data_IF_730362516646
#
_entry.id   IF_730362516646
#
_cell.length_a   1.000
_cell.length_b   1.000
_cell.length_c   1.000
_cell.angle_alpha   90.00
_cell.angle_beta   90.00
_cell.angle_gamma   90.00
#
_symmetry.space_group_name_H-M   'P 1'
#
loop_
_entity.id
_entity.type
_entity.pdbx_description
1 polymer ?
#
# COMPACT_ATOMS: atom_id res chain seq x y z
N UNK A 1 30.86 11.94 -2.33
CA UNK A 1 29.61 11.66 -1.60
C UNK A 1 28.48 11.37 -2.21
N UNK A 2 27.69 10.77 -1.92
CA UNK A 2 26.14 10.57 -3.09
C UNK A 2 25.32 11.74 -1.81
N UNK A 3 24.73 12.18 -4.03
CA UNK A 3 24.05 13.01 -3.11
C UNK A 3 22.28 13.10 -2.29
N UNK A 4 22.18 14.21 -1.91
CA UNK A 4 20.74 13.83 -1.15
C UNK A 4 20.04 13.42 -2.04
N UNK A 5 18.57 12.28 -1.66
CA UNK A 5 17.48 12.27 -2.43
C UNK A 5 16.69 13.77 -2.81
N UNK A 6 16.83 14.22 -1.65
CA UNK A 6 15.85 15.30 -1.36
C UNK A 6 16.93 16.50 -2.49
N UNK A 7 18.03 17.07 -3.03
CA UNK A 7 18.47 17.68 -4.01
C UNK A 7 17.79 17.52 -5.09
N UNK A 8 17.50 18.68 -5.62
CA UNK A 8 16.66 19.34 -6.97
C UNK A 8 17.59 18.30 -8.09
N UNK A 9 18.52 18.35 -8.12
CA UNK A 9 20.12 17.96 -8.93
C UNK A 9 19.88 16.53 -9.15
N UNK A 10 19.24 15.61 -8.17
CA UNK A 10 19.26 14.19 -7.81
C UNK A 10 17.96 13.83 -9.00
N UNK A 11 17.06 14.31 -9.27
CA UNK A 11 15.91 13.77 -10.03
C UNK A 11 16.97 13.79 -11.79
N UNK A 12 16.37 12.60 -12.25
CA UNK A 12 16.75 12.50 -13.46
C UNK A 12 15.82 12.73 -14.65
N UNK A 13 16.17 13.53 -15.62
CA UNK A 13 15.48 14.15 -16.75
C UNK A 13 14.86 13.39 -17.20
N UNK A 14 14.59 11.69 -17.22
CA UNK A 14 13.47 10.99 -17.59
C UNK A 14 12.18 11.48 -17.08
N UNK A 15 12.38 11.07 -15.65
CA UNK A 15 11.68 11.59 -14.48
C UNK A 15 10.66 13.09 -14.38
N UNK A 16 12.02 14.10 -14.79
CA UNK A 16 11.14 15.31 -15.08
C UNK A 16 10.67 15.74 -16.01
N UNK A 17 10.75 14.85 -17.10
CA UNK A 17 10.28 15.03 -18.44
C UNK A 17 8.66 14.15 -18.16
N UNK A 18 8.70 13.24 -17.35
CA UNK A 18 7.54 12.54 -17.36
C UNK A 18 6.38 13.22 -16.05
N UNK A 19 6.92 13.53 -15.23
CA UNK A 19 5.90 14.64 -14.44
C UNK A 19 5.88 15.57 -14.86
N UNK A 20 6.21 16.46 -15.63
CA UNK A 20 5.53 17.44 -16.43
C UNK A 20 4.46 17.20 -17.79
N UNK A 21 4.70 15.73 -18.30
CA UNK A 21 3.74 15.66 -19.09
C UNK A 21 2.24 14.84 -18.26
N UNK A 22 2.60 14.43 -17.12
CA UNK A 22 1.24 13.91 -16.52
C UNK A 22 0.80 15.26 -16.05
N UNK A 23 1.49 16.18 -15.39
CA UNK A 23 1.22 17.50 -14.59
C UNK A 23 0.17 17.98 -15.49
N UNK A 24 0.63 18.04 -17.40
CA UNK A 24 -0.03 18.76 -18.17
C UNK A 24 -1.30 18.03 -18.51
N UNK A 25 -1.10 16.75 -18.40
CA UNK A 25 -2.66 16.00 -18.61
C UNK A 25 -3.54 16.35 -17.60
N UNK A 26 -2.91 15.72 -16.28
CA UNK A 26 -3.75 16.04 -14.80
C UNK A 26 -4.40 17.31 -15.24
N UNK A 27 -4.08 18.40 -15.57
CA UNK A 27 -4.68 19.67 -15.48
C UNK A 27 -5.98 20.17 -16.15
N UNK A 28 -5.90 19.08 -17.48
CA UNK A 28 -7.00 19.07 -18.16
C UNK A 28 -8.05 18.08 -18.50
N UNK A 29 -7.94 16.90 -16.80
CA UNK A 29 -8.72 16.06 -16.33
C UNK A 29 -9.48 16.59 -15.26
N UNK A 30 -11.00 16.39 -14.84
CA UNK A 30 -11.54 16.35 -13.70
C UNK A 30 -11.14 15.89 -12.83
N UNK A 31 -11.03 16.35 -11.51
CA UNK A 31 -10.20 16.08 -10.09
C UNK A 31 -11.49 14.39 -9.87
N UNK A 32 -10.89 13.34 -9.03
CA UNK A 32 -11.87 12.29 -8.89
C UNK A 32 -12.94 13.05 -8.00
N UNK A 33 -12.67 13.65 -7.03
CA UNK A 33 -13.70 14.62 -5.87
C UNK A 33 -14.65 15.16 -6.48
N UNK A 34 -14.48 15.82 -7.75
CA UNK A 34 -15.42 16.34 -8.31
C UNK A 34 -16.65 15.66 -9.43
N UNK A 35 -16.36 14.10 -8.93
CA UNK A 35 -17.14 13.50 -9.73
C UNK A 35 -17.85 12.47 -8.64
N UNK A 36 -18.73 11.76 -9.31
CA UNK A 36 -19.63 10.37 -8.29
C UNK A 36 -18.69 9.62 -8.42
N UNK A 37 -18.68 8.87 -7.09
CA UNK A 37 -17.53 7.95 -6.98
C UNK A 37 -17.49 6.00 -7.88
N UNK A 38 -19.24 6.41 -8.18
CA UNK A 38 -18.85 4.70 -9.40
C UNK A 38 -18.74 5.12 -10.58
N UNK A 39 -18.70 6.29 -11.34
CA UNK A 39 -18.29 7.17 -12.00
C UNK A 39 -16.80 7.16 -12.57
N UNK A 40 -16.14 7.74 -11.37
CA UNK A 40 -14.58 7.11 -11.56
C UNK A 40 -14.09 5.86 -11.13
N UNK A 41 -14.89 4.64 -10.64
CA UNK A 41 -14.67 3.36 -10.72
C UNK A 41 -14.78 2.80 -12.06
N UNK A 42 -15.83 3.31 -12.98
CA UNK A 42 -16.30 3.05 -14.43
C UNK A 42 -15.89 3.11 -15.28
N UNK A 43 -14.86 4.28 -15.12
CA UNK A 43 -13.65 4.77 -16.04
C UNK A 43 -12.53 3.69 -15.88
N UNK A 44 -12.05 3.89 -14.49
CA UNK A 44 -11.22 3.01 -14.21
C UNK A 44 -10.98 1.21 -14.97
N UNK A 45 -12.24 1.40 -14.62
CA UNK A 45 -12.60 -0.36 -15.18
C UNK A 45 -12.52 -0.22 -16.53
N UNK A 46 -13.02 0.49 -17.53
CA UNK A 46 -13.01 0.80 -18.42
C UNK A 46 -11.57 1.08 -19.71
N UNK A 47 -10.55 1.26 -18.78
CA UNK A 47 -8.95 1.73 -18.76
C UNK A 47 -8.92 3.07 -19.16
N UNK A 48 -10.09 3.53 -18.79
CA UNK A 48 -9.63 5.07 -19.08
C UNK A 48 -9.30 5.81 -17.76
N UNK A 49 -8.38 7.24 -17.77
CA UNK A 49 -7.57 8.11 -16.57
C UNK A 49 -6.32 7.55 -16.66
N UNK A 50 -5.44 7.90 -15.68
CA UNK A 50 -3.99 8.23 -15.16
C UNK A 50 -3.23 6.90 -15.47
N UNK A 51 -3.89 5.48 -15.19
CA UNK A 51 -3.03 4.74 -15.01
C UNK A 51 -3.23 3.42 -16.09
N UNK A 52 -4.06 3.92 -17.14
CA UNK A 52 -4.09 3.02 -18.42
C UNK A 52 -5.30 2.13 -18.46
N UNK A 53 -5.05 1.05 -19.45
CA UNK A 53 -5.81 -0.01 -19.07
C UNK A 53 -5.63 -1.43 -18.40
N UNK A 54 -6.61 -1.95 -18.05
CA UNK A 54 -6.47 -2.82 -16.74
C UNK A 54 -5.50 -4.47 -17.47
N UNK A 55 -4.84 -4.72 -16.80
CA UNK A 55 -4.37 -5.59 -17.63
C UNK A 55 -4.36 -7.12 -16.40
N UNK A 56 -5.40 -8.26 -16.80
CA UNK A 56 -5.10 -9.18 -16.28
C UNK A 56 -4.20 -10.20 -16.15
N UNK A 57 -3.87 -10.79 -14.84
CA UNK A 57 -3.15 -11.76 -15.20
C UNK A 57 -3.63 -13.43 -15.11
N UNK A 58 -3.14 -14.27 -16.24
CA UNK A 58 -3.70 -15.64 -15.68
C UNK A 58 -3.93 -16.33 -14.58
N UNK A 59 -2.61 -15.58 -13.56
CA UNK A 59 -2.03 -16.61 -12.67
C UNK A 59 -3.40 -16.88 -11.73
N UNK A 60 -4.00 -15.38 -11.74
CA UNK A 60 -4.87 -15.27 -10.71
C UNK A 60 -6.55 -15.97 -11.06
N UNK A 61 -6.97 -16.03 -9.68
CA UNK A 61 -8.25 -16.71 -9.62
C UNK A 61 -9.17 -15.79 -8.36
N UNK A 62 -10.37 -15.61 -8.92
CA UNK A 62 -10.90 -15.39 -7.66
C UNK A 62 -11.27 -15.80 -6.07
N UNK A 63 -11.37 -15.75 -5.10
CA UNK A 63 -11.57 -16.97 -4.03
C UNK A 63 -12.69 -15.79 -2.77
N UNK A 64 -13.40 -16.55 -2.19
CA UNK A 64 -14.02 -15.59 -0.82
C UNK A 64 -13.30 -16.33 0.45
N UNK A 65 -13.17 -15.33 1.48
CA UNK A 65 -13.06 -15.50 2.73
C UNK A 65 -13.47 -15.08 4.04
N UNK A 66 -14.65 -16.35 3.86
CA UNK A 66 -15.58 -15.90 5.09
C UNK A 66 -15.08 -15.33 6.77
N UNK A 67 -15.75 -14.27 6.81
CA UNK A 67 -15.29 -13.34 8.19
C UNK A 67 -16.24 -13.39 9.42
N UNK A 68 -16.15 -12.90 10.22
CA UNK A 68 -17.12 -12.33 11.06
C UNK A 68 -18.51 -11.59 11.07
N UNK A 69 -17.58 -10.70 10.06
CA UNK A 69 -18.30 -9.51 9.47
C UNK A 69 -19.20 -9.41 8.08
N UNK A 70 -18.46 -10.82 7.60
CA UNK A 70 -19.44 -10.70 6.47
C UNK A 70 -18.19 -11.64 5.38
N UNK A 71 -18.57 -11.77 4.08
CA UNK A 71 -17.60 -12.65 2.85
C UNK A 71 -16.73 -11.57 2.48
N UNK A 72 -15.57 -11.36 2.37
CA UNK A 72 -14.15 -10.85 1.85
C UNK A 72 -13.87 -11.33 0.89
N UNK A 73 -14.06 -10.93 -0.63
CA UNK A 73 -13.64 -11.55 -2.17
C UNK A 73 -12.26 -10.93 -1.95
N UNK A 74 -11.05 -12.04 -2.01
CA UNK A 74 -9.86 -12.05 -2.43
C UNK A 74 -9.27 -12.64 -4.16
N UNK A 75 -8.40 -11.87 -4.33
CA UNK A 75 -7.52 -12.33 -5.49
C UNK A 75 -6.39 -12.88 -5.32
N UNK A 76 -6.32 -14.19 -5.75
CA UNK A 76 -5.15 -15.27 -5.26
C UNK A 76 -4.04 -15.87 -6.60
N UNK A 77 -3.07 -15.20 -6.61
CA UNK A 77 -1.96 -16.20 -7.40
C UNK A 77 -0.88 -16.36 -7.12
N UNK A 78 -1.15 -17.68 -7.88
CA UNK A 78 -0.10 -18.86 -7.22
C UNK A 78 1.06 -18.89 -8.47
N UNK A 79 2.36 -18.62 -8.01
CA UNK A 79 3.20 -19.84 -8.67
C UNK A 79 3.55 -20.75 -8.91
N UNK A 80 4.55 -21.41 -9.40
CA UNK A 80 5.02 -23.02 -9.63
C UNK A 80 5.26 -23.37 -8.17
N UNK A 81 6.16 -22.49 -7.67
CA UNK A 81 6.51 -22.76 -6.03
C UNK A 81 6.77 -21.73 -4.89
N UNK A 82 6.13 -21.93 -4.13
CA UNK A 82 5.95 -21.04 -2.83
C UNK A 82 6.69 -20.98 -2.22
N UNK A 83 7.41 -20.05 -1.82
CA UNK A 83 8.27 -19.98 -0.30
C UNK A 83 8.14 -19.11 0.84
N UNK A 84 6.23 -18.13 0.09
CA UNK A 84 5.46 -17.53 1.44
C UNK A 84 4.39 -16.96 0.96
N UNK A 85 3.69 -16.13 1.64
CA UNK A 85 2.61 -15.61 1.09
C UNK A 85 2.67 -13.99 1.29
N UNK A 86 2.17 -13.59 0.17
CA UNK A 86 2.22 -11.79 0.29
C UNK A 86 0.97 -11.41 -0.10
N UNK A 87 -0.09 -10.69 1.30
CA UNK A 87 -0.83 -10.22 1.59
C UNK A 87 -0.69 -8.99 1.47
N UNK A 88 -1.53 -8.79 -0.48
CA UNK A 88 -1.57 -7.43 -0.44
C UNK A 88 -3.05 -6.85 -0.15
N UNK A 89 -2.92 -5.13 -0.19
CA UNK A 89 -3.96 -4.04 -0.14
C UNK A 89 -3.88 -2.93 -0.88
N UNK A 90 -4.75 -2.90 -2.08
CA UNK A 90 -4.52 -1.95 -2.95
C UNK A 90 -4.80 -0.70 -2.20
N UNK A 91 -4.47 0.06 -3.52
CA UNK A 91 -4.51 1.84 -3.08
C UNK A 91 -5.63 2.37 -3.63
N UNK A 92 -6.00 3.52 -3.87
CA UNK A 92 -7.04 3.95 -4.26
C UNK A 92 -8.32 5.34 -3.27
N UNK A 93 -7.32 6.00 -2.16
CA UNK A 93 -7.56 6.57 -1.23
C UNK A 93 -9.38 5.89 -0.63
N UNK A 94 -9.44 5.15 -0.36
CA UNK A 94 -10.06 3.90 0.27
C UNK A 94 -11.28 3.61 -0.49
N UNK A 95 -11.27 4.89 -1.44
CA UNK A 95 -12.78 5.46 -2.54
C UNK A 95 -12.53 4.22 -3.55
N UNK A 96 -11.54 4.06 -4.18
CA UNK A 96 -11.27 3.38 -5.29
C UNK A 96 -10.37 2.43 -5.32
N UNK A 97 -10.22 2.13 -6.45
CA UNK A 97 -9.29 0.46 -6.96
C UNK A 97 -10.32 -0.73 -6.49
N UNK A 98 -9.92 -1.86 -7.06
CA UNK A 98 -10.24 -3.28 -6.12
C UNK A 98 -8.73 -4.31 -7.21
N UNK A 99 -9.20 -5.35 -6.17
CA UNK A 99 -7.72 -6.14 -6.45
C UNK A 99 -6.98 -6.42 -7.61
N UNK A 100 -7.77 -6.90 -8.39
CA UNK A 100 -7.47 -7.12 -10.04
C UNK A 100 -6.82 -6.12 -10.93
N UNK A 101 -6.99 -4.77 -10.07
CA UNK A 101 -6.22 -3.59 -10.69
C UNK A 101 -4.72 -3.98 -10.61
N UNK A 102 -4.20 -4.67 -9.73
CA UNK A 102 -2.57 -4.79 -9.40
C UNK A 102 -2.36 -5.93 -10.07
N UNK A 103 -3.11 -7.03 -10.70
CA UNK A 103 -2.19 -8.09 -11.23
C UNK A 103 -1.47 -8.17 -12.00
N UNK A 104 -0.74 -7.59 -12.45
CA UNK A 104 0.73 -7.55 -13.68
C UNK A 104 1.40 -7.18 -12.46
N UNK A 105 1.05 -6.22 -11.13
CA UNK A 105 2.21 -6.24 -10.35
C UNK A 105 2.81 -7.44 -9.01
N UNK A 106 1.21 -7.54 -8.79
CA UNK A 106 1.14 -9.00 -8.16
C UNK A 106 1.62 -10.29 -8.65
N UNK A 107 2.18 -10.46 -10.30
CA UNK A 107 2.58 -11.52 -10.70
C UNK A 107 3.89 -11.32 -10.63
N UNK A 108 4.05 -10.12 -11.04
CA UNK A 108 6.05 -9.92 -10.84
C UNK A 108 6.33 -10.41 -9.55
N UNK A 109 5.46 -9.55 -8.12
CA UNK A 109 5.60 -10.02 -6.38
C UNK A 109 5.69 -11.69 -6.67
N UNK A 110 4.21 -12.57 -7.25
CA UNK A 110 4.55 -13.64 -7.15
C UNK A 110 5.85 -14.40 -7.85
N UNK A 111 5.99 -14.26 -8.95
CA UNK A 111 7.58 -15.17 -10.15
C UNK A 111 8.39 -14.49 -9.31
N UNK A 112 8.92 -13.52 -8.98
CA UNK A 112 9.82 -12.89 -8.82
C UNK A 112 10.88 -13.19 -7.10
N UNK A 113 9.49 -13.33 -6.40
CA UNK A 113 9.51 -13.21 -5.08
C UNK A 113 9.13 -14.66 -4.86
N UNK A 114 8.69 -15.63 -5.26
CA UNK A 114 7.74 -17.53 -5.48
C UNK A 114 6.90 -16.83 -3.85
N UNK A 115 5.96 -15.88 -4.20
CA UNK A 115 5.03 -16.02 -3.11
C UNK A 115 3.45 -15.88 -3.36
N UNK A 116 3.06 -16.69 -2.80
CA UNK A 116 1.42 -16.90 -3.47
C UNK A 116 0.87 -15.86 -2.62
N UNK A 117 0.17 -14.56 -3.81
CA UNK A 117 0.13 -13.49 -3.34
C UNK A 117 -1.51 -13.43 -3.29
N UNK A 118 -2.08 -13.02 -2.24
CA UNK A 118 -3.60 -12.57 -1.36
C UNK A 118 -3.81 -11.25 -1.42
N UNK A 119 -4.34 -10.65 -2.58
CA UNK A 119 -4.79 -9.38 -2.68
C UNK A 119 -6.58 -9.17 -2.09
N UNK A 120 -6.68 -8.43 -1.47
CA UNK A 120 -7.90 -8.11 -0.43
C UNK A 120 -8.67 -7.10 -1.44
N UNK A 121 -10.12 -7.95 -1.69
CA UNK A 121 -10.87 -6.75 -2.37
C UNK A 121 -11.72 -6.02 -1.38
N UNK A 122 -11.22 -5.02 -0.52
CA UNK A 122 -12.35 -4.58 0.67
C UNK A 122 -13.25 -3.34 0.23
N UNK A 123 -14.02 -3.67 1.18
CA UNK A 123 -15.45 -2.79 0.71
C UNK A 123 -14.86 -1.30 0.76
N UNK A 124 -15.25 -0.44 0.39
CA UNK A 124 -15.16 0.91 -0.35
C UNK A 124 -15.63 2.06 0.34
N UNK A 125 -15.20 2.88 0.84
CA UNK A 125 -16.01 4.73 1.16
C UNK A 125 -16.55 5.37 0.18
N UNK A 126 -17.10 6.08 -0.06
CA UNK A 126 -18.03 6.17 1.15
C UNK A 126 -19.07 5.52 1.37
N UNK A 127 -19.41 4.58 0.37
CA UNK A 127 -20.50 3.68 1.06
C UNK A 127 -20.17 2.46 1.74
N UNK A 128 -19.27 2.50 2.33
CA UNK A 128 -18.69 1.47 3.39
C UNK A 128 -17.22 2.33 4.26
N UNK A 129 -17.87 3.54 5.03
CA UNK A 129 -16.96 4.35 5.71
C UNK A 129 -15.78 3.34 6.48
N UNK A 130 -14.93 3.91 7.47
CA UNK A 130 -14.53 3.16 8.09
C UNK A 130 -15.35 2.58 9.40
N UNK A 131 -15.21 1.37 9.91
CA UNK A 131 -14.17 0.67 9.84
C UNK A 131 -14.10 -0.78 8.67
N UNK A 132 -15.25 -0.93 7.73
CA UNK A 132 -15.70 -1.50 7.07
C UNK A 132 -14.08 -2.17 6.05
N UNK A 133 -13.43 -0.88 5.57
CA UNK A 133 -11.97 -1.98 5.10
C UNK A 133 -11.14 -2.12 5.87
N UNK A 134 -11.01 -1.72 7.05
CA UNK A 134 -9.90 -2.37 8.01
C UNK A 134 -10.52 -3.41 8.75
N UNK A 135 -12.01 -4.20 8.78
CA UNK A 135 -12.01 -5.11 9.09
C UNK A 135 -12.39 -6.15 7.92
N UNK A 136 -12.17 -5.63 6.71
CA UNK A 136 -12.17 -6.73 5.80
C UNK A 136 -10.34 -7.34 5.30
N UNK A 137 -9.67 -6.28 5.83
CA UNK A 137 -8.12 -6.67 5.62
C UNK A 137 -7.70 -7.67 6.94
N UNK A 138 -8.18 -6.90 8.06
CA UNK A 138 -8.19 -7.97 9.77
C UNK A 138 -8.69 -9.72 8.95
N UNK A 139 -9.95 -9.69 8.69
CA UNK A 139 -10.38 -11.07 8.34
C UNK A 139 -9.67 -11.68 7.39
N UNK A 140 -8.95 -11.51 6.32
CA UNK A 140 -8.23 -11.79 5.32
C UNK A 140 -6.62 -12.01 6.00
N UNK A 141 -5.97 -11.44 7.11
CA UNK A 141 -5.12 -11.25 7.58
C UNK A 141 -5.15 -12.22 8.49
N UNK A 142 -5.76 -12.43 9.52
CA UNK A 142 -6.78 -13.64 11.11
C UNK A 142 -6.74 -14.74 9.84
N UNK A 143 -7.48 -15.24 8.66
CA UNK A 143 -7.11 -16.42 7.76
C UNK A 143 -6.06 -16.72 7.69
N UNK A 144 -5.62 -15.79 7.03
CA UNK A 144 -3.71 -16.20 6.71
C UNK A 144 -3.28 -16.99 7.55
N UNK A 145 -2.96 -16.51 8.66
CA UNK A 145 -2.56 -16.97 9.95
C UNK A 145 -2.82 -18.03 10.42
N UNK A 146 -4.05 -18.43 10.72
CA UNK A 146 -4.26 -19.98 10.49
C UNK A 146 -4.43 -20.95 9.41
N UNK A 147 -4.15 -20.51 8.03
CA UNK A 147 -4.52 -20.98 7.21
C UNK A 147 -3.16 -21.34 6.32
N UNK A 148 -2.29 -20.43 6.47
CA UNK A 148 -0.99 -19.85 5.35
C UNK A 148 -0.92 -21.32 5.12
N UNK A 149 -0.30 -22.37 6.01
CA UNK A 149 0.87 -23.35 5.76
C UNK A 149 -0.21 -24.32 5.07
N UNK A 150 -1.66 -24.61 5.54
CA UNK A 150 -2.32 -25.74 4.64
C UNK A 150 -2.62 -25.50 3.11
N UNK A 151 -2.99 -24.13 2.69
CA UNK A 151 -3.28 -23.39 1.88
C UNK A 151 -1.98 -23.14 0.79
N UNK A 152 -1.08 -22.95 1.32
CA UNK A 152 -0.10 -22.53 0.63
C UNK A 152 1.29 -23.61 0.99
N UNK A 153 1.57 -23.61 1.92
CA UNK A 153 2.58 -24.53 2.27
C UNK A 153 3.66 -23.59 3.08
N UNK A 154 3.48 -22.38 3.43
CA UNK A 154 4.26 -21.48 4.44
C UNK A 154 3.75 -20.81 5.37
N UNK A 155 4.54 -20.97 6.08
CA UNK A 155 3.76 -19.75 7.75
C UNK A 155 4.71 -18.64 7.44
N UNK A 156 5.29 -18.25 6.45
CA UNK A 156 6.01 -17.20 6.07
C UNK A 156 4.89 -15.77 5.61
N UNK A 157 4.29 -14.75 6.02
CA UNK A 157 3.81 -14.07 5.62
C UNK A 157 4.27 -12.37 5.26
N UNK A 158 4.24 -12.10 4.11
CA UNK A 158 4.89 -10.53 3.86
C UNK A 158 3.28 -9.68 3.84
N UNK A 159 3.19 -8.40 4.42
CA UNK A 159 2.04 -7.82 4.51
C UNK A 159 2.58 -6.56 3.50
N UNK A 160 1.91 -6.01 2.40
CA UNK A 160 1.64 -4.83 2.19
C UNK A 160 0.92 -4.43 1.43
N UNK A 161 0.82 -2.88 0.88
CA UNK A 161 -0.09 -1.97 0.08
C UNK A 161 0.94 -0.76 -0.31
N UNK A 162 -0.18 -0.69 -1.32
CA UNK A 162 0.29 1.16 -1.87
C UNK A 162 -1.09 2.47 -1.65
N UNK A 163 -0.08 3.43 -0.82
CA UNK A 163 -1.10 4.21 -0.44
C UNK A 163 -2.30 4.65 0.27
N UNK A 164 -3.21 4.25 0.45
CA UNK A 164 -4.52 3.31 1.15
C UNK A 164 -4.16 2.09 1.22
N UNK A 165 -3.64 1.09 0.80
CA UNK A 165 -3.06 0.11 1.04
C UNK A 165 -2.29 -0.10 2.04
N UNK A 166 -1.03 0.74 2.03
CA UNK A 166 -0.13 1.02 2.62
C UNK A 166 -0.55 1.17 3.95
N UNK A 167 -1.51 2.30 4.21
CA UNK A 167 -1.96 2.64 5.51
C UNK A 167 -2.95 1.29 6.33
N UNK A 168 -3.95 0.76 5.30
CA UNK A 168 -4.29 -0.21 5.59
C UNK A 168 -3.62 -1.65 5.93
N UNK A 169 -2.50 -1.42 5.38
CA UNK A 169 -1.44 -2.91 5.89
C UNK A 169 -0.96 -2.27 7.29
N UNK A 170 -0.64 -1.25 7.96
CA UNK A 170 -0.53 -0.76 8.96
C UNK A 170 -1.23 -0.83 9.99
N UNK A 171 -2.08 -0.79 9.54
CA UNK A 171 -4.07 -0.60 10.39
C UNK A 171 -3.88 -2.61 10.45
N UNK A 172 -3.74 -2.89 9.83
CA UNK A 172 -3.89 -4.67 9.95
C UNK A 172 -2.60 -5.42 10.40
N UNK A 173 -1.65 -4.73 10.54
CA UNK A 173 -0.73 -5.33 11.72
C UNK A 173 -0.70 -5.23 13.05
N UNK A 174 -1.41 -3.82 13.25
CA UNK A 174 -1.45 -3.39 15.09
C UNK A 174 -2.71 -4.16 15.44
N UNK A 175 -3.72 -4.49 14.61
CA UNK A 175 -4.88 -5.21 15.00
C UNK A 175 -4.59 -6.75 15.11
N UNK A 176 -3.71 -7.31 14.10
CA UNK A 176 -3.50 -8.84 14.43
C UNK A 176 -2.42 -8.44 15.87
N UNK A 177 -1.68 -7.71 15.93
CA UNK A 177 -0.85 -7.74 17.48
C UNK A 177 -2.01 -7.68 18.31
N UNK A 178 -2.71 -6.29 18.28
CA UNK A 178 -3.49 -6.21 19.21
C UNK A 178 -4.81 -6.73 20.19
N UNK A 179 -5.67 -7.38 19.03
CA UNK A 179 -7.11 -7.92 18.87
C UNK A 179 -6.81 -9.51 18.90
N UNK A 180 -5.50 -10.20 17.73
CA UNK A 180 -5.31 -11.80 17.86
C UNK A 180 -4.30 -12.07 18.62
N UNK A 181 -3.61 -11.39 19.19
CA UNK A 181 -1.90 -11.58 19.40
C UNK A 181 -0.90 -12.39 18.58
N UNK A 182 -1.25 -11.81 16.97
CA UNK A 182 -0.58 -12.37 16.24
C UNK A 182 0.93 -11.51 15.90
N UNK A 183 1.56 -12.16 16.33
CA UNK A 183 3.16 -11.22 15.72
C UNK A 183 4.30 -11.83 14.32
N UNK A 184 3.11 -12.83 13.96
CA UNK A 184 4.06 -14.22 12.88
C UNK A 184 4.43 -13.10 11.31
N UNK A 185 4.08 -11.96 11.23
CA UNK A 185 4.33 -11.03 10.04
C UNK A 185 5.84 -11.35 9.93
N UNK A 186 6.62 -11.58 8.45
CA UNK A 186 7.95 -11.91 8.61
C UNK A 186 8.64 -10.29 8.12
N UNK A 187 7.79 -9.48 7.36
CA UNK A 187 7.77 -7.77 7.26
C UNK A 187 6.61 -7.35 6.41
N UNK A 188 7.07 -6.03 6.38
CA UNK A 188 6.33 -5.27 6.28
C UNK A 188 6.55 -4.03 4.71
N UNK A 189 5.76 -4.16 3.70
CA UNK A 189 6.11 -3.37 2.68
C UNK A 189 4.87 -2.74 2.28
N UNK A 190 5.27 -1.20 2.57
CA UNK A 190 5.14 -0.09 2.96
C UNK A 190 4.81 1.28 1.87
N UNK A 191 4.42 0.84 0.77
CA UNK A 191 4.65 1.96 -0.36
C UNK A 191 3.71 3.30 -0.60
N UNK A 192 4.35 4.17 -0.52
CA UNK A 192 4.01 5.79 0.22
C UNK A 192 2.16 5.43 0.83
N UNK A 193 2.02 5.21 2.13
CA UNK A 193 1.50 5.39 2.65
C UNK A 193 0.72 6.51 3.47
N UNK A 194 -0.64 6.61 3.49
CA UNK A 194 -1.18 7.55 4.76
C UNK A 194 -0.95 7.22 5.62
N UNK A 195 -0.29 7.55 6.85
CA UNK A 195 -0.04 6.76 8.06
C UNK A 195 -0.72 8.13 9.09
N UNK A 196 -1.27 9.81 9.11
CA UNK A 196 -1.80 10.12 9.88
C UNK A 196 -2.96 10.93 9.12
N UNK A 197 -4.26 10.62 9.00
CA UNK A 197 -5.66 11.27 8.75
C UNK A 197 -5.94 12.76 9.22
N UNK A 198 -4.74 13.35 10.01
CA UNK A 198 -4.77 14.53 10.49
C UNK A 198 -4.55 15.67 9.97
N UNK A 199 -3.38 14.91 8.39
CA UNK A 199 -2.38 15.89 7.82
C UNK A 199 -1.75 15.94 8.42
N UNK A 200 -0.36 15.66 7.58
CA UNK A 200 1.16 15.71 7.95
C UNK A 200 1.57 17.02 7.43
N UNK A 201 2.71 18.11 7.56
CA UNK A 201 3.00 19.20 7.03
C UNK A 201 3.54 19.04 5.79
N UNK A 202 3.57 17.88 4.90
CA UNK A 202 3.72 17.52 3.41
C UNK A 202 2.48 17.76 2.44
N UNK A 203 1.50 17.16 3.36
CA UNK A 203 -0.01 16.61 2.80
C UNK A 203 -1.19 18.85 2.86
N UNK A 204 -0.27 19.08 3.69
CA UNK A 204 -1.20 20.54 3.94
C UNK A 204 -0.51 21.65 3.09
N UNK A 205 0.88 21.20 3.28
CA UNK A 205 2.29 22.61 2.11
C UNK A 205 1.66 22.18 0.59
N UNK A 206 1.02 21.26 0.04
CA UNK A 206 0.47 20.36 -1.19
C UNK A 206 -0.03 21.54 -2.30
N UNK A 207 -1.05 21.92 -1.53
CA UNK A 207 -2.53 22.85 -1.81
C UNK A 207 -3.39 22.51 -2.82
N UNK A 208 -3.24 23.34 -4.44
CA UNK A 208 -4.13 23.20 -5.32
C UNK A 208 -3.63 22.02 -6.62
N UNK A 209 -2.35 21.94 -6.40
CA UNK A 209 -1.37 21.10 -7.31
C UNK A 209 -1.85 19.76 -7.42
N UNK A 210 -2.53 19.59 -9.17
CA UNK A 210 -2.91 18.38 -8.97
C UNK A 210 -1.79 17.14 -9.75
N UNK A 211 -1.44 16.72 -9.29
CA UNK A 211 -0.05 15.68 -9.42
C UNK A 211 -0.42 14.51 -8.88
N UNK A 212 -1.70 13.67 -9.62
CA UNK A 212 -2.25 12.16 -9.21
C UNK A 212 -3.00 12.20 -8.28
N UNK A 213 -2.41 12.96 -6.83
CA UNK A 213 -2.92 13.45 -5.94
C UNK A 213 -3.06 15.14 -5.61
N UNK A 214 -4.18 15.76 -5.25
CA UNK A 214 -4.34 16.71 -4.71
C UNK A 214 -4.85 16.98 -3.38
N UNK A 215 -4.85 18.18 -2.72
CA UNK A 215 -5.32 18.65 -1.07
C UNK A 215 -6.82 18.54 -1.31
N UNK A 216 -7.30 18.61 -2.39
CA UNK A 216 -8.62 18.45 -2.39
C UNK A 216 -9.35 17.31 -2.10
N UNK A 217 -8.57 16.46 -2.99
CA UNK A 217 -8.67 15.07 -3.29
C UNK A 217 -7.90 14.41 -1.66
N UNK A 218 -7.19 14.38 -1.35
CA UNK A 218 -6.80 14.06 -0.29
C UNK A 218 -7.95 14.37 1.55
N UNK A 219 -8.07 15.28 1.10
CA UNK A 219 -9.31 15.84 2.14
C UNK A 219 -10.68 15.38 1.72
N UNK A 220 -10.86 14.66 1.07
CA UNK A 220 -12.44 14.54 0.37
C UNK A 220 -12.14 13.03 0.58
N UNK A 221 -10.90 12.23 0.52
CA UNK A 221 -10.86 10.74 0.37
C UNK A 221 -10.93 10.08 2.12
N UNK A 222 -9.98 11.25 2.90
CA UNK A 222 -10.23 11.49 4.09
C UNK A 222 -11.76 11.33 5.03
N UNK A 223 -11.95 12.39 4.94
CA UNK A 223 -13.82 12.60 5.25
C UNK A 223 -15.14 11.62 4.65
N UNK A 224 -14.59 11.05 3.42
CA UNK A 224 -15.60 9.61 3.20
C UNK A 224 -14.89 8.57 3.62
N UNK A 225 -13.65 8.50 4.09
CA UNK A 225 -13.30 7.21 4.76
C UNK A 225 -13.33 7.22 6.16
N UNK A 226 -13.18 8.57 6.66
CA UNK A 226 -13.33 8.27 8.42
C UNK A 226 -14.24 10.22 8.09
N UNK A 227 -15.61 9.67 8.39
CA UNK A 227 -16.65 11.02 8.41
C UNK A 227 -16.30 11.75 9.84
N UNK A 228 -16.10 11.48 10.88
CA UNK A 228 -15.92 11.88 11.94
C UNK A 228 -14.69 12.03 12.45
N UNK A 229 -14.37 13.44 12.24
CA UNK A 229 -12.81 13.92 12.06
C UNK A 229 -12.39 13.85 13.88
N UNK A 230 -13.02 13.65 14.86
CA UNK A 230 -12.26 13.03 15.70
C UNK A 230 -11.52 12.38 15.90
N UNK A 231 -12.23 10.94 15.30
CA UNK A 231 -11.73 10.09 15.03
C UNK A 231 -10.36 9.53 14.01
N UNK A 232 -9.82 11.10 13.31
CA UNK A 232 -8.96 10.59 12.62
C UNK A 232 -7.83 10.81 13.52
N UNK A 233 -7.61 10.90 14.64
CA UNK A 233 -6.43 10.94 15.75
C UNK A 233 -6.16 9.39 16.11
N UNK A 234 -7.04 8.57 16.00
CA UNK A 234 -7.16 7.39 16.81
C UNK A 234 -6.13 6.62 16.26
N UNK A 235 -5.36 5.39 16.93
CA UNK A 235 -4.27 5.03 16.63
C UNK A 235 -4.82 3.69 15.70
N UNK A 236 -6.14 3.37 15.97
CA UNK A 236 -6.03 2.59 14.55
C UNK A 236 -6.76 2.99 13.43
N UNK A 237 -6.98 4.38 13.35
CA UNK A 237 -7.09 5.12 11.97
C UNK A 237 -5.91 6.08 11.62
N UNK A 238 -5.69 6.25 12.48
CA UNK A 238 -4.08 7.14 12.43
C UNK A 238 -3.06 6.16 12.90
N UNK A 239 -2.53 5.21 12.17
CA UNK A 239 -1.04 4.45 12.78
C UNK A 239 -0.03 5.49 12.80
N UNK A 240 0.41 6.40 12.52
CA UNK A 240 1.35 7.09 13.30
C UNK A 240 1.29 7.38 14.80
N UNK A 241 0.17 7.45 15.25
CA UNK A 241 -0.18 7.81 16.59
C UNK A 241 -0.24 6.24 17.73
N UNK A 242 -0.16 5.58 17.09
CA UNK A 242 -0.01 3.91 17.55
C UNK A 242 1.79 3.51 18.69
N UNK A 243 1.50 2.46 19.17
CA UNK A 243 2.33 2.15 19.88
C UNK A 243 2.89 1.27 18.91
N UNK A 244 4.34 1.23 18.34
CA UNK A 244 4.47 0.48 16.94
C UNK A 244 5.19 -0.60 17.49
N UNK A 245 5.63 -1.03 19.04
CA UNK A 245 6.65 -1.79 19.67
C UNK A 245 5.96 -3.28 19.10
N UNK A 246 7.30 -4.01 18.74
CA UNK A 246 6.73 -5.58 18.31
C UNK A 246 6.20 -6.04 16.94
N UNK A 247 6.31 -4.86 15.84
CA UNK A 247 5.99 -4.44 14.70
C UNK A 247 7.42 -5.29 13.54
N UNK A 248 6.91 -6.48 12.62
CA UNK A 248 8.13 -6.79 11.90
C UNK A 248 8.69 -6.45 11.33
N UNK A 249 9.78 -6.21 10.43
CA UNK A 249 10.88 -5.10 9.34
C UNK A 249 9.94 -4.73 8.73
N UNK A 250 10.42 -3.45 8.34
CA UNK A 250 9.40 -2.77 7.35
C UNK A 250 10.16 -1.84 6.45
N UNK A 251 10.05 -2.13 5.02
CA UNK A 251 10.34 -1.12 3.85
C UNK A 251 9.53 0.22 3.47
N UNK A 252 9.82 1.28 4.08
CA UNK A 252 8.89 2.25 3.52
C UNK A 252 9.49 2.51 2.19
N UNK A 253 8.82 3.00 0.85
CA UNK A 253 8.79 3.75 -0.08
C UNK A 253 8.24 4.97 -0.25
N UNK A 254 8.97 5.82 -1.02
CA UNK A 254 8.09 7.34 -1.01
C UNK A 254 9.19 8.23 -1.91
N UNK A 255 8.54 8.81 -3.09
CA UNK A 255 9.07 10.19 -3.74
C UNK A 255 9.33 11.06 -3.28
N UNK A 256 10.10 12.01 -3.39
CA UNK A 256 10.01 13.28 -3.21
C UNK A 256 9.29 14.15 -2.99
N UNK A 257 8.44 13.95 -4.71
CA UNK A 257 7.47 14.33 -4.75
C UNK A 257 6.41 14.24 -5.11
N UNK A 258 5.84 13.90 -3.82
CA UNK A 258 4.37 13.01 -3.50
C UNK A 258 4.05 13.48 -1.49
N UNK A 259 3.07 13.98 -1.43
CA UNK A 259 2.40 14.56 -0.33
C UNK A 259 2.35 13.97 0.82
N UNK A 260 2.32 12.66 0.64
CA UNK A 260 2.48 11.75 1.87
C UNK A 260 4.02 11.59 1.84
N UNK A 261 4.94 12.37 1.46
CA UNK A 261 6.32 12.56 2.01
C UNK A 261 6.40 11.97 3.40
N UNK A 262 5.94 13.04 3.99
CA UNK A 262 6.12 13.23 5.75
C UNK A 262 5.32 12.02 6.65
N UNK A 263 4.60 11.31 5.97
CA UNK A 263 4.08 10.25 6.40
C UNK A 263 4.86 9.11 6.46
N UNK A 264 5.85 8.85 5.10
CA UNK A 264 6.84 7.46 5.31
C UNK A 264 7.88 8.05 6.32
N UNK A 265 8.05 9.25 6.23
CA UNK A 265 9.63 9.74 6.75
C UNK A 265 9.00 9.53 8.52
N UNK A 266 8.18 9.87 8.89
CA UNK A 266 7.71 10.17 10.17
C UNK A 266 7.09 8.36 10.85
N UNK A 267 7.01 7.70 10.32
CA UNK A 267 6.31 6.66 10.18
C UNK A 267 7.91 5.58 10.26
N UNK A 268 8.82 5.44 9.25
CA UNK A 268 9.85 5.06 9.33
C UNK A 268 10.80 5.76 10.96
N UNK A 269 10.88 6.67 11.00
CA UNK A 269 11.51 7.24 12.19
C UNK A 269 10.80 6.45 13.41
N UNK A 270 9.37 6.57 13.72
CA UNK A 270 9.10 5.76 15.06
C UNK A 270 8.81 4.48 15.00
N UNK A 271 9.06 3.68 13.73
CA UNK A 271 9.35 2.41 13.25
C UNK A 271 10.59 2.04 14.50
N UNK A 272 11.61 2.61 13.87
CA UNK A 272 12.94 2.52 14.40
C UNK A 272 12.82 2.89 16.02
N UNK A 273 12.53 4.03 16.17
CA UNK A 273 11.86 3.89 17.48
C UNK A 273 11.56 3.47 18.72
N UNK A 274 10.50 2.55 18.23
CA UNK A 274 9.59 1.56 18.92
C UNK A 274 10.24 0.27 18.68
N UNK A 275 11.76 -0.19 18.13
CA UNK A 275 12.95 -1.13 18.44
C UNK A 275 12.36 -2.61 17.39
N UNK A 276 11.70 -1.44 16.25
CA UNK A 276 11.71 -2.54 15.10
C UNK A 276 12.91 -2.02 14.20
N UNK A 277 12.87 -2.92 12.89
CA UNK A 277 14.11 -2.99 11.78
C UNK A 277 13.43 -2.49 10.74
N UNK A 278 13.40 -1.06 9.94
CA UNK A 278 13.00 -0.12 9.39
C UNK A 278 13.92 0.35 8.09
N UNK A 279 13.48 0.08 6.79
CA UNK A 279 14.50 0.69 5.64
C UNK A 279 13.65 1.49 5.32
N UNK A 280 14.45 2.72 4.72
CA UNK A 280 13.47 3.78 4.11
C UNK A 280 14.42 3.87 2.49
N UNK A 281 13.36 3.93 1.62
CA UNK A 281 13.97 4.17 -0.08
C UNK A 281 12.82 5.51 -0.51
N UNK A 282 14.01 6.48 -0.63
CA UNK A 282 13.97 7.79 -0.86
C UNK A 282 13.48 7.89 -2.36
N UNK A 283 12.79 8.05 -3.64
CA UNK A 283 13.11 8.32 -4.96
C UNK A 283 12.92 10.13 -5.55
N UNK A 284 13.81 10.37 -6.14
CA UNK A 284 13.92 11.32 -6.24
C UNK A 284 13.01 12.03 -7.39
N UNK A 285 11.84 12.77 -7.31
CA UNK A 285 11.43 13.51 -8.05
C UNK A 285 9.91 12.41 -8.48
N UNK A 286 10.02 11.68 -7.37
CA UNK A 286 8.87 10.37 -7.55
C UNK A 286 7.65 10.68 -7.32
N UNK A 287 6.72 11.17 -8.08
CA UNK A 287 4.90 11.53 -7.92
C UNK A 287 4.64 10.51 -6.94
N UNK A 288 3.10 10.67 -6.40
CA UNK A 288 2.76 9.94 -5.96
C UNK A 288 1.95 8.39 -6.60
N UNK A 289 1.94 7.48 -6.49
CA UNK A 289 1.89 6.28 -7.48
C UNK A 289 3.02 5.99 -8.62
N UNK A 290 4.21 6.60 -8.28
CA UNK A 290 5.18 6.57 -9.67
C UNK A 290 5.53 5.29 -9.76
N UNK A 291 5.59 3.97 -8.52
CA UNK A 291 5.99 2.67 -8.78
C UNK A 291 5.16 1.91 -10.12
N UNK A 292 4.12 2.49 -10.45
CA UNK A 292 2.81 1.98 -11.33
C UNK A 292 2.92 2.78 -12.54
N UNK A 293 4.10 3.30 -12.73
CA UNK A 293 4.28 4.33 -14.34
C UNK A 293 5.81 3.68 -15.08
N UNK A 294 5.74 3.73 -16.15
CA UNK A 294 6.31 3.14 -17.08
C UNK A 294 8.00 3.50 -17.20
N UNK A 295 8.69 3.90 -16.17
CA UNK A 295 9.48 5.11 -16.22
C UNK A 295 10.24 3.74 -15.29
N UNK A 296 11.83 4.56 -15.43
CA UNK A 296 13.35 3.64 -14.93
C UNK A 296 13.09 3.59 -13.33
N UNK A 297 12.34 5.14 -12.75
CA UNK A 297 11.97 5.04 -11.74
C UNK A 297 11.93 3.93 -10.52
N UNK A 298 10.44 3.75 -11.49
CA UNK A 298 9.26 2.68 -10.71
C UNK A 298 10.14 1.27 -11.00
N UNK A 299 10.83 0.94 -12.00
CA UNK A 299 11.83 -0.21 -12.28
C UNK A 299 12.77 -0.41 -10.97
N UNK A 300 13.31 0.70 -10.59
CA UNK A 300 14.47 0.51 -9.43
C UNK A 300 13.56 0.39 -8.40
N UNK A 301 12.45 1.41 -8.16
CA UNK A 301 11.76 0.54 -6.51
C UNK A 301 10.96 -0.66 -6.86
N UNK A 302 10.66 -0.63 -7.61
CA UNK A 302 9.92 -2.21 -7.79
C UNK A 302 10.88 -3.50 -7.51
N UNK A 303 12.06 -3.03 -8.67
CA UNK A 303 13.15 -4.14 -7.74
C UNK A 303 13.95 -4.03 -6.69
N UNK A 304 13.74 -2.95 -5.85
CA UNK A 304 14.31 -3.24 -4.33
C UNK A 304 13.04 -3.30 -3.52
N UNK A 305 11.61 -3.44 -3.79
CA UNK A 305 10.86 -4.25 -3.09
C UNK A 305 10.69 -5.61 -3.13
N UNK A 306 11.11 -6.16 -4.51
CA UNK A 306 11.20 -7.51 -4.62
C UNK A 306 12.42 -8.34 -3.96
N UNK A 307 13.49 -7.41 -3.91
CA UNK A 307 14.47 -7.87 -3.19
C UNK A 307 14.51 -7.83 -1.66
N UNK A 308 13.62 -6.99 -1.07
CA UNK A 308 13.70 -6.95 0.33
C UNK A 308 12.26 -8.22 0.74
N UNK A 309 11.45 -8.56 -0.18
CA UNK A 309 10.62 -9.62 0.30
C UNK A 309 11.49 -10.84 0.10
N UNK A 310 12.03 -11.48 -1.16
CA UNK A 310 12.99 -12.36 -1.15
C UNK A 310 13.81 -12.64 0.15
N UNK A 311 14.57 -11.43 0.03
CA UNK A 311 15.49 -11.70 1.39
C UNK A 311 15.27 -12.20 2.69
N UNK A 312 13.96 -11.89 2.94
CA UNK A 312 12.78 -11.96 4.16
C UNK A 312 12.38 -13.85 3.89
N UNK A 313 11.70 -14.04 2.83
CA UNK A 313 11.43 -15.70 2.72
C UNK A 313 12.78 -16.44 2.93
N UNK A 314 14.00 -15.74 2.42
CA UNK A 314 14.85 -16.79 2.53
C UNK A 314 15.83 -16.94 3.14
N UNK A 315 15.63 -15.88 4.27
CA UNK A 315 16.06 -16.12 5.72
C UNK A 315 15.27 -17.13 6.28
N UNK A 316 15.71 -18.31 7.00
CA UNK A 316 15.56 -19.54 7.76
C UNK A 316 15.81 -18.44 9.80
N UNK A 317 14.47 -18.96 9.74
CA UNK A 317 14.18 -18.80 10.90
C UNK A 317 15.39 -19.27 12.00
N UNK A 318 16.07 -18.57 12.83
CA UNK A 318 16.61 -18.85 13.50
C UNK A 318 16.56 -20.12 14.61
N UNK A 319 16.77 -21.22 14.47
CA UNK A 319 16.37 -22.57 15.28
C UNK A 319 16.29 -21.76 16.51
N UNK A 320 15.28 -21.95 17.03
CA UNK A 320 14.74 -20.95 18.59
C UNK A 320 15.78 -22.37 19.04
N UNK A 321 16.52 -22.31 19.99
CA UNK A 321 17.05 -22.84 21.29
C UNK A 321 16.27 -23.43 21.96
N UNK A 322 15.78 -24.89 22.01
CA UNK A 322 14.84 -25.18 23.02
C UNK A 322 15.57 -25.36 24.50
#
# INVERSE_FOLDING_TARGET
MERSPFDPSAVAPETAEFNAKLEALLATTPEPQTLHPQQVRDQRESGQGTFGPIVLSSLAKERTIHGPTGDVPVRVLLPDTVSGVYLHIHGGGWAFGRAHHNDIRNEQIARHCNMAVVSVDYQLAPEHPYPAGPDDCETVAAWLAKNAVSEFGSDRIVIGGESAGGHLAAVTLLRMRDRHGFMGFSAANLVYGAFDLTMTPSQLRWGDRYLVLSGGFIRWSMEGFVPDAELRRDPDVSPLYADLSGLPPALFTVGTLDPLLDDSLFMHARWLAAGNKSELAVYPGGVHAFSAFPIELARQANARIDSFVSQVVAKRPAASAV
#
